data_IF_457595539527
#
_entry.id   IF_457595539527
#
_cell.length_a   1.000
_cell.length_b   1.000
_cell.length_c   1.000
_cell.angle_alpha   90.00
_cell.angle_beta   90.00
_cell.angle_gamma   90.00
#
_symmetry.space_group_name_H-M   'P 1'
#
loop_
_entity.id
_entity.type
_entity.pdbx_description
1 polymer ?
#
# COMPACT_ATOMS: atom_id res chain seq x y z
N UNK A 1 -9.28 -8.47 -11.31
CA UNK A 1 -10.18 -8.97 -11.17
C UNK A 1 -9.78 -10.41 -10.52
N UNK A 2 -8.69 -10.96 -10.83
CA UNK A 2 -7.96 -12.45 -9.89
C UNK A 2 -7.50 -11.64 -8.63
N UNK A 3 -6.83 -10.32 -8.28
CA UNK A 3 -6.28 -10.80 -6.98
C UNK A 3 -7.09 -9.58 -5.68
N UNK A 4 -8.35 -9.31 -5.98
CA UNK A 4 -9.40 -8.33 -5.48
C UNK A 4 -9.93 -9.34 -4.13
N UNK A 5 -10.28 -10.39 -4.81
CA UNK A 5 -11.30 -11.49 -3.98
C UNK A 5 -10.97 -13.10 -4.14
N UNK A 6 -9.63 -13.24 -2.82
CA UNK A 6 -8.89 -14.70 -2.77
C UNK A 6 -9.43 -15.01 -1.94
N UNK A 7 -9.27 -17.03 -1.89
CA UNK A 7 -9.52 -17.71 -0.65
C UNK A 7 -7.81 -17.25 0.39
N UNK A 8 -7.16 -17.39 0.01
CA UNK A 8 -5.78 -17.55 0.64
C UNK A 8 -5.17 -16.00 0.19
N UNK A 9 -5.09 -15.13 1.72
CA UNK A 9 -4.56 -13.53 1.35
C UNK A 9 -3.76 -13.71 2.71
N UNK A 10 -2.94 -12.70 2.72
CA UNK A 10 -2.05 -11.96 3.49
C UNK A 10 -2.68 -10.71 3.78
N UNK A 11 -2.60 -10.80 5.09
CA UNK A 11 -3.41 -9.17 6.11
C UNK A 11 -2.38 -8.98 6.52
N UNK A 12 -2.20 -7.46 6.47
CA UNK A 12 -0.92 -6.70 7.49
C UNK A 12 -1.77 -6.31 8.70
N UNK A 13 -2.65 -7.64 9.35
CA UNK A 13 -3.10 -7.53 10.58
C UNK A 13 -2.62 -7.36 12.17
N UNK A 14 -3.17 -7.14 13.20
CA UNK A 14 -2.97 -6.51 14.46
C UNK A 14 -3.96 -6.46 15.22
N UNK A 15 -3.87 -7.29 16.73
CA UNK A 15 -4.78 -7.09 17.53
C UNK A 15 -3.73 -6.21 18.86
N UNK A 16 -4.61 -4.76 19.29
CA UNK A 16 -4.02 -4.10 20.33
C UNK A 16 -4.70 -4.51 21.43
N UNK A 17 -4.32 -4.53 22.80
CA UNK A 17 -5.13 -4.60 23.74
C UNK A 17 -5.33 -3.95 24.55
N UNK A 18 -6.03 -2.82 24.69
CA UNK A 18 -6.67 -1.70 25.38
C UNK A 18 -6.56 -1.93 27.10
N UNK A 19 -6.82 -1.04 27.93
CA UNK A 19 -7.01 -1.14 29.18
C UNK A 19 -7.99 -0.34 29.48
N UNK A 20 -9.15 0.28 28.74
CA UNK A 20 -10.40 0.73 28.97
C UNK A 20 -10.69 1.37 27.47
N UNK A 21 -11.91 2.22 27.03
CA UNK A 21 -12.57 2.01 25.97
C UNK A 21 -11.96 3.53 25.31
N UNK A 22 -11.47 4.44 26.50
CA UNK A 22 -10.68 5.77 25.76
C UNK A 22 -9.24 5.12 25.39
N UNK A 23 -8.44 4.67 25.56
CA UNK A 23 -7.45 3.81 25.03
C UNK A 23 -7.46 4.05 24.17
N UNK A 24 -8.61 2.19 23.68
CA UNK A 24 -9.48 2.20 22.38
C UNK A 24 -10.01 2.66 21.53
N UNK A 25 -10.58 4.29 21.85
CA UNK A 25 -10.60 4.83 21.15
C UNK A 25 -9.28 5.41 19.83
N UNK A 26 -8.45 6.25 21.14
CA UNK A 26 -6.94 6.94 20.54
C UNK A 26 -6.17 5.90 19.91
N UNK A 27 -6.17 4.43 20.20
CA UNK A 27 -5.47 3.69 19.23
C UNK A 27 -6.27 3.38 18.18
N UNK A 28 -7.54 3.20 18.06
CA UNK A 28 -8.47 3.41 16.41
C UNK A 28 -7.92 4.36 15.87
N UNK A 29 -8.09 5.83 16.54
CA UNK A 29 -7.02 6.95 15.79
C UNK A 29 -6.12 6.94 15.35
N UNK A 30 -5.23 6.34 16.04
CA UNK A 30 -3.77 6.20 15.30
C UNK A 30 -3.54 4.96 14.42
N UNK A 31 -4.47 4.11 14.49
CA UNK A 31 -4.54 2.99 13.51
C UNK A 31 -5.11 3.78 12.10
N UNK A 32 -6.02 5.01 12.23
CA UNK A 32 -6.46 5.50 11.18
C UNK A 32 -5.50 6.43 10.85
N UNK A 33 -5.11 7.34 11.64
CA UNK A 33 -3.56 7.80 11.13
C UNK A 33 -2.35 7.30 10.32
N UNK A 34 -2.03 6.02 10.67
CA UNK A 34 -1.06 5.27 10.20
C UNK A 34 -1.35 4.65 8.72
N UNK A 35 -3.15 4.50 8.74
CA UNK A 35 -3.45 3.92 7.22
C UNK A 35 -3.30 5.25 6.37
N UNK A 36 -4.25 6.94 6.46
CA UNK A 36 -3.63 7.67 6.04
C UNK A 36 -2.33 8.22 5.31
N UNK A 37 -1.82 7.83 6.33
CA UNK A 37 -0.05 7.93 6.37
C UNK A 37 0.44 7.13 5.03
N UNK A 38 0.11 5.61 5.18
CA UNK A 38 0.39 4.84 4.11
C UNK A 38 0.05 4.89 2.61
N UNK A 39 -1.65 5.31 3.25
CA UNK A 39 -2.43 5.44 1.44
C UNK A 39 -1.36 6.93 1.23
N UNK A 40 -1.11 7.93 1.92
CA UNK A 40 -0.65 9.09 1.17
C UNK A 40 0.96 8.42 0.68
N UNK A 41 1.77 7.83 1.02
CA UNK A 41 2.97 7.41 0.79
C UNK A 41 2.43 5.84 -1.01
N UNK A 42 1.62 5.39 -1.02
CA UNK A 42 1.42 4.84 -2.40
C UNK A 42 0.20 6.03 -3.04
N UNK A 43 0.55 7.44 -2.62
CA UNK A 43 0.10 8.30 -3.70
C UNK A 43 -1.90 8.15 -3.73
N UNK A 44 -2.13 7.75 -2.64
CA UNK A 44 -4.07 7.68 -2.52
C UNK A 44 -4.25 9.06 -1.80
N UNK A 45 -5.36 9.55 -1.88
CA UNK A 45 -6.04 10.56 -0.92
C UNK A 45 -7.40 10.39 -0.79
N UNK A 46 -7.61 10.46 0.50
CA UNK A 46 -9.07 10.74 1.11
C UNK A 46 -9.83 11.58 0.38
N UNK A 47 -11.54 10.86 -0.15
CA UNK A 47 -11.89 11.46 -0.43
C UNK A 47 -12.14 11.27 -2.21
N UNK A 48 -11.10 11.18 -2.47
CA UNK A 48 -10.85 10.98 -3.94
C UNK A 48 -10.65 9.14 -4.05
N UNK A 49 -9.49 9.03 -3.80
CA UNK A 49 -9.19 7.53 -3.83
C UNK A 49 -9.77 6.42 -2.87
N UNK A 50 -10.19 6.86 -1.79
CA UNK A 50 -10.75 6.27 -0.52
C UNK A 50 -11.75 7.11 -0.06
N UNK A 51 -12.56 6.35 1.33
CA UNK A 51 -13.39 7.25 1.88
C UNK A 51 -13.52 6.35 2.95
N UNK A 52 -14.26 6.77 4.35
CA UNK A 52 -14.51 6.17 5.85
C UNK A 52 -15.83 5.64 5.45
N UNK A 53 -16.32 4.43 6.11
CA UNK A 53 -17.62 4.15 6.34
C UNK A 53 -17.52 3.31 8.06
N UNK A 54 -18.44 3.96 8.98
CA UNK A 54 -18.95 3.71 9.96
C UNK A 54 -19.51 2.09 9.72
N UNK A 55 -19.31 1.14 10.07
CA UNK A 55 -20.16 -0.49 9.89
C UNK A 55 -20.57 -0.61 11.27
N UNK A 56 -21.99 -0.65 11.19
CA UNK A 56 -22.75 -1.02 12.28
C UNK A 56 -23.57 -2.16 12.39
N UNK A 57 -23.92 -3.08 13.39
CA UNK A 57 -24.29 -4.15 13.95
C UNK A 57 -25.95 -4.22 13.36
N UNK A 58 -26.46 -5.16 13.33
CA UNK A 58 -28.34 -5.50 13.38
C UNK A 58 -28.45 -6.24 14.50
N UNK A 59 -29.61 -5.10 15.26
CA UNK A 59 -29.62 -5.97 16.75
C UNK A 59 -31.04 -7.27 16.28
N UNK A 60 -31.96 -6.99 15.42
CA UNK A 60 -32.26 -8.07 14.92
C UNK A 60 -31.72 -9.27 13.97
N UNK A 61 -30.61 -9.65 13.86
CA UNK A 61 -30.14 -10.82 12.99
C UNK A 61 -29.27 -11.21 14.66
N UNK A 62 -29.95 -11.95 15.63
CA UNK A 62 -29.00 -12.74 16.43
C UNK A 62 -27.89 -14.15 16.19
N UNK A 63 -28.21 -14.25 14.84
CA UNK A 63 -27.44 -15.52 14.27
C UNK A 63 -26.13 -15.22 13.96
N UNK A 64 -25.95 -13.67 13.33
CA UNK A 64 -24.63 -13.34 13.15
C UNK A 64 -24.25 -12.27 14.12
N UNK A 65 -24.72 -11.60 15.04
CA UNK A 65 -24.27 -11.11 15.60
C UNK A 65 -24.27 -10.92 16.99
N UNK A 66 -23.29 -10.71 17.64
CA UNK A 66 -23.32 -10.76 19.54
C UNK A 66 -24.30 -10.51 20.23
N UNK A 67 -25.34 -11.33 20.79
CA UNK A 67 -26.25 -10.76 21.50
C UNK A 67 -25.56 -10.13 23.25
N UNK A 68 -25.47 -8.55 22.84
CA UNK A 68 -24.95 -7.68 23.57
C UNK A 68 -25.46 -6.12 23.43
N UNK A 69 -26.62 -5.63 23.24
CA UNK A 69 -27.11 -4.43 23.28
C UNK A 69 -26.46 -3.41 23.66
N UNK A 70 -26.01 -3.14 24.74
CA UNK A 70 -25.60 -2.27 25.62
C UNK A 70 -24.22 -2.17 25.20
N UNK A 71 -23.16 -3.36 24.68
CA UNK A 71 -22.03 -3.19 24.26
C UNK A 71 -22.07 -2.63 22.38
N UNK A 72 -23.03 -2.98 21.61
CA UNK A 72 -23.47 -2.64 20.44
C UNK A 72 -23.44 -1.06 20.98
N UNK A 73 -24.36 -0.52 21.49
CA UNK A 73 -24.72 0.74 21.30
C UNK A 73 -23.16 1.38 22.08
N UNK A 74 -23.00 1.71 22.53
CA UNK A 74 -21.38 2.04 23.84
C UNK A 74 -20.40 2.13 22.04
N UNK A 75 -19.74 0.75 21.48
CA UNK A 75 -19.16 1.31 20.99
C UNK A 75 -18.95 1.46 19.66
N UNK A 76 -20.76 1.44 19.31
CA UNK A 76 -21.24 2.12 17.90
C UNK A 76 -20.62 3.89 18.06
N UNK A 77 -21.74 4.31 19.53
CA UNK A 77 -21.17 5.68 19.73
C UNK A 77 -20.16 6.29 20.02
N UNK A 78 -19.07 5.16 20.36
CA UNK A 78 -17.79 5.56 20.80
C UNK A 78 -16.87 6.26 18.88
N UNK A 79 -17.25 4.77 18.01
CA UNK A 79 -16.70 5.37 16.69
C UNK A 79 -17.20 6.47 16.14
N UNK A 80 -18.79 6.61 16.33
CA UNK A 80 -19.61 7.62 15.34
C UNK A 80 -18.39 9.12 16.15
N UNK A 81 -18.65 9.52 17.84
CA UNK A 81 -17.71 10.33 18.13
C UNK A 81 -16.28 10.72 17.58
N UNK A 82 -15.73 9.53 17.30
CA UNK A 82 -14.12 9.52 16.97
C UNK A 82 -14.04 10.09 15.35
N UNK A 83 -15.49 9.40 14.54
CA UNK A 83 -15.91 9.82 13.24
C UNK A 83 -15.68 10.86 13.03
N UNK A 84 -17.00 11.71 13.69
CA UNK A 84 -17.22 13.15 13.38
C UNK A 84 -16.23 13.91 13.79
N UNK A 85 -15.22 13.74 14.27
CA UNK A 85 -14.00 14.60 14.84
C UNK A 85 -12.89 14.32 13.57
N UNK A 86 -13.03 13.44 12.99
CA UNK A 86 -12.18 13.74 11.64
C UNK A 86 -12.45 13.67 10.23
N UNK A 87 -13.77 13.82 9.76
CA UNK A 87 -14.47 14.19 8.79
C UNK A 87 -15.49 13.67 8.34
N UNK A 88 -15.41 13.86 6.74
CA UNK A 88 -16.94 12.97 5.84
C UNK A 88 -16.61 11.56 6.29
N UNK A 89 -17.80 10.32 6.65
CA UNK A 89 -18.30 9.37 6.32
C UNK A 89 -19.33 9.21 6.11
N UNK A 90 -19.75 7.81 6.23
CA UNK A 90 -21.32 7.00 5.91
C UNK A 90 -21.37 6.14 6.86
N UNK A 91 -22.50 6.23 7.17
CA UNK A 91 -22.70 4.81 8.11
C UNK A 91 -24.15 3.65 7.26
N UNK A 92 -23.52 2.33 7.76
CA UNK A 92 -23.80 1.10 6.75
C UNK A 92 -24.45 0.20 7.77
N UNK A 93 -25.34 -0.04 8.20
CA UNK A 93 -26.34 -1.31 8.93
C UNK A 93 -25.93 -2.43 8.42
N UNK A 94 -25.66 -3.72 8.98
CA UNK A 94 -25.74 -4.91 8.73
C UNK A 94 -23.88 -5.33 8.07
N UNK A 95 -23.44 -4.53 8.31
CA UNK A 95 -22.03 -4.41 7.30
C UNK A 95 -20.79 -4.62 8.45
N UNK A 96 -21.20 -4.37 9.79
CA UNK A 96 -20.28 -4.97 10.84
C UNK A 96 -19.46 -6.08 11.32
N UNK A 97 -18.35 -6.39 11.71
CA UNK A 97 -17.90 -7.72 12.01
C UNK A 97 -18.95 -7.91 13.58
N UNK A 98 -19.28 -9.95 13.20
CA UNK A 98 -20.14 -10.20 14.36
C UNK A 98 -19.86 -9.63 15.76
N UNK A 99 -18.39 -9.44 16.35
CA UNK A 99 -17.99 -9.39 17.54
C UNK A 99 -18.25 -7.51 17.87
N UNK A 100 -18.24 -6.83 17.01
CA UNK A 100 -18.38 -5.01 16.84
C UNK A 100 -18.63 -4.42 15.92
N UNK A 101 -18.65 -3.38 15.91
CA UNK A 101 -18.32 -2.20 15.04
C UNK A 101 -17.29 -2.29 14.48
N UNK A 102 -16.74 -1.23 13.66
CA UNK A 102 -15.77 -1.27 12.61
C UNK A 102 -15.96 -0.23 11.80
N UNK A 103 -14.99 0.50 11.64
CA UNK A 103 -14.41 1.55 10.47
C UNK A 103 -13.33 1.17 9.57
N UNK A 104 -14.12 1.05 8.22
CA UNK A 104 -14.43 0.91 6.83
C UNK A 104 -13.15 1.50 5.84
N UNK A 105 -12.31 1.51 5.66
CA UNK A 105 -11.78 2.31 4.29
C UNK A 105 -12.06 1.59 2.93
N UNK A 106 -12.99 2.24 2.59
CA UNK A 106 -13.91 1.44 1.25
C UNK A 106 -12.56 2.16 0.12
N UNK A 107 -12.65 1.66 -0.98
CA UNK A 107 -11.96 1.93 -2.44
C UNK A 107 -12.75 1.31 -3.31
N UNK A 108 -12.76 2.17 -4.72
CA UNK A 108 -13.50 1.69 -5.51
C UNK A 108 -12.54 1.23 -6.29
N UNK A 109 -13.32 -0.03 -7.47
CA UNK A 109 -12.18 -0.21 -8.28
C UNK A 109 -12.24 0.33 -9.71
N UNK A 110 -11.57 -0.04 -10.90
CA UNK A 110 -12.26 0.39 -12.00
C UNK A 110 -14.02 -0.10 -12.72
N UNK A 111 -14.38 -1.22 -12.32
CA UNK A 111 -15.49 -1.26 -12.78
C UNK A 111 -17.05 -0.62 -11.70
N UNK A 112 -16.20 0.67 -10.84
CA UNK A 112 -17.52 1.38 -10.29
C UNK A 112 -17.75 0.48 -8.84
N UNK A 113 -16.76 -1.05 -8.63
CA UNK A 113 -17.40 -1.68 -7.42
C UNK A 113 -17.05 -1.54 -6.28
N UNK A 114 -17.19 -0.75 -5.09
CA UNK A 114 -16.59 -0.56 -3.61
C UNK A 114 -16.61 -2.41 -2.56
N UNK A 115 -14.57 -2.02 -2.52
CA UNK A 115 -14.56 -3.11 -1.81
C UNK A 115 -13.65 -2.40 -0.43
N UNK A 116 -14.05 -3.39 0.79
CA UNK A 116 -13.32 -2.52 1.67
C UNK A 116 -11.77 -3.09 1.72
N UNK A 117 -10.76 -1.85 1.65
CA UNK A 117 -9.52 -1.90 1.48
C UNK A 117 -8.63 -2.30 3.00
N UNK A 118 -9.12 -1.41 4.04
CA UNK A 118 -8.44 -1.34 5.19
C UNK A 118 -9.80 -1.49 6.57
N UNK A 119 -9.46 -1.94 7.62
CA UNK A 119 -10.61 -1.76 8.56
C UNK A 119 -9.76 -2.09 9.79
N UNK A 120 -10.42 -0.99 10.56
CA UNK A 120 -10.16 -1.15 12.11
C UNK A 120 -11.01 -1.20 13.00
N UNK A 121 -11.43 -1.73 14.18
CA UNK A 121 -12.63 -2.82 14.44
C UNK A 121 -12.41 -3.02 16.26
N UNK A 122 -13.74 -2.06 16.88
CA UNK A 122 -14.00 -2.66 17.99
C UNK A 122 -14.66 -3.70 18.52
N UNK A 123 -13.68 -4.55 19.10
CA UNK A 123 -14.30 -5.99 19.67
C UNK A 123 -14.36 -5.98 21.21
N UNK A 124 -15.48 -5.87 21.67
CA UNK A 124 -16.29 -6.59 22.99
C UNK A 124 -16.59 -7.70 23.62
N UNK A 125 -16.35 -8.46 22.36
CA UNK A 125 -16.70 -9.88 22.45
C UNK A 125 -15.34 -10.63 22.97
N UNK A 126 -14.39 -10.94 22.75
CA UNK A 126 -13.25 -11.70 23.14
C UNK A 126 -12.38 -11.43 24.23
N UNK A 127 -12.57 -10.32 24.61
CA UNK A 127 -12.20 -10.40 25.70
C UNK A 127 -12.95 -10.85 26.98
N UNK A 128 -14.28 -10.99 26.55
CA UNK A 128 -14.80 -12.03 27.86
C UNK A 128 -14.39 -13.84 27.34
N UNK A 129 -14.70 -13.95 26.15
CA UNK A 129 -14.46 -14.87 25.50
C UNK A 129 -13.22 -15.62 25.96
N UNK A 130 -11.97 -14.83 25.95
CA UNK A 130 -10.63 -15.71 26.47
C UNK A 130 -10.09 -14.89 27.98
N UNK A 131 -11.47 -14.62 28.29
CA UNK A 131 -11.16 -14.08 29.65
C UNK A 131 -9.33 -13.05 29.92
N UNK A 132 -9.37 -12.40 29.04
CA UNK A 132 -8.54 -11.39 29.13
C UNK A 132 -8.17 -10.50 29.54
N UNK A 133 -7.99 -10.52 31.03
CA UNK A 133 -7.88 -9.12 31.75
C UNK A 133 -6.14 -9.19 32.48
N UNK A 134 -6.36 -7.86 33.02
CA UNK A 134 -4.74 -6.98 33.61
C UNK A 134 -5.13 -6.67 34.65
N UNK A 135 -3.88 -6.29 35.24
CA UNK A 135 -3.85 -5.80 37.38
C UNK A 135 -3.80 -4.51 36.87
N UNK A 136 -4.76 -3.78 37.34
CA UNK A 136 -4.79 -2.37 37.10
C UNK A 136 -4.19 -1.53 38.65
N UNK A 137 -3.73 -0.40 38.27
CA UNK A 137 -2.98 0.23 38.95
C UNK A 137 -3.53 0.16 40.15
N UNK A 138 -4.55 -0.03 40.33
CA UNK A 138 -5.41 -0.43 42.50
C UNK A 138 -5.65 -1.90 42.62
N UNK A 139 -4.81 -2.36 41.83
CA UNK A 139 -4.58 -4.23 42.18
C UNK A 139 -5.75 -4.68 41.73
N UNK A 140 -6.62 -4.53 41.04
CA UNK A 140 -7.84 -5.11 40.67
C UNK A 140 -7.54 -5.40 39.65
N UNK A 141 -7.93 -6.83 39.24
CA UNK A 141 -8.60 -7.07 37.90
C UNK A 141 -9.18 -6.76 36.98
N UNK A 142 -8.95 -5.84 35.68
CA UNK A 142 -10.31 -5.75 35.34
C UNK A 142 -9.69 -6.17 33.63
N UNK A 143 -10.88 -6.07 32.79
CA UNK A 143 -11.25 -6.79 31.69
C UNK A 143 -10.19 -5.93 30.67
N UNK A 144 -10.04 -6.06 29.33
CA UNK A 144 -9.11 -5.18 28.56
C UNK A 144 -10.59 -5.20 27.47
N UNK A 145 -10.12 -4.12 26.17
CA UNK A 145 -10.59 -4.44 24.65
C UNK A 145 -9.30 -4.74 23.73
N UNK A 146 -10.30 -5.46 22.91
CA UNK A 146 -9.41 -5.61 21.63
C UNK A 146 -10.13 -4.71 20.45
N UNK A 147 -8.62 -4.29 20.19
CA UNK A 147 -8.76 -3.15 18.47
C UNK A 147 -8.16 -4.18 17.49
N UNK A 148 -8.65 -4.19 16.61
CA UNK A 148 -8.53 -5.16 15.51
C UNK A 148 -7.97 -4.32 14.35
N UNK A 149 -6.82 -4.43 13.83
CA UNK A 149 -6.49 -3.31 12.74
C UNK A 149 -5.32 -3.75 11.66
N UNK A 150 -5.70 -3.40 10.21
CA UNK A 150 -5.04 -4.05 8.86
C UNK A 150 -4.56 -2.25 8.71
N UNK A 151 -3.22 -2.29 8.26
CA UNK A 151 -2.76 -0.77 8.44
C UNK A 151 -2.85 -0.80 6.55
N UNK A 152 -2.66 -1.70 6.04
CA UNK A 152 -2.58 -1.73 4.52
C UNK A 152 -3.36 -2.90 3.99
N UNK A 153 -4.44 -3.37 4.55
CA UNK A 153 -5.03 -4.34 3.75
C UNK A 153 -4.67 -6.09 3.55
N UNK A 154 -5.11 -6.35 2.78
CA UNK A 154 -5.05 -7.72 1.83
C UNK A 154 -3.62 -7.21 0.92
N UNK A 155 -2.74 -8.16 0.87
CA UNK A 155 -1.23 -7.35 0.24
C UNK A 155 -2.20 -7.73 -1.48
N UNK A 156 -2.85 -8.93 -1.18
CA UNK A 156 -3.37 -9.29 -2.86
C UNK A 156 -4.09 -7.64 -3.45
N UNK A 157 -5.32 -7.54 -2.13
CA UNK A 157 -6.05 -6.83 -2.74
C UNK A 157 -5.57 -5.41 -2.86
N UNK A 158 -4.27 -4.92 -2.06
CA UNK A 158 -3.86 -3.56 -1.98
C UNK A 158 -3.22 -3.30 -3.35
N UNK A 159 -2.48 -4.73 -4.07
CA UNK A 159 -1.73 -4.48 -4.98
C UNK A 159 -2.81 -4.38 -6.40
N UNK A 160 -3.80 -5.23 -5.90
CA UNK A 160 -4.64 -5.02 -7.60
C UNK A 160 -5.17 -3.56 -7.21
N UNK A 161 -5.75 -2.86 -6.56
CA UNK A 161 -6.02 -1.56 -6.55
C UNK A 161 -4.61 -0.73 -7.00
N UNK A 162 -3.70 -0.94 -6.56
CA UNK A 162 -2.69 -0.19 -7.21
C UNK A 162 -1.94 -0.19 -8.62
N UNK A 163 -2.40 -1.47 -9.05
CA UNK A 163 -2.24 -2.04 -10.70
C UNK A 163 -3.39 -0.99 -10.93
N UNK A 164 -4.08 -1.67 -10.93
CA UNK A 164 -5.46 -0.24 -11.43
C UNK A 164 -4.99 1.26 -11.39
N UNK A 165 -5.11 1.80 -10.18
CA UNK A 165 -4.59 3.09 -9.92
C UNK A 165 -3.71 3.78 -10.62
N UNK A 166 -2.39 3.24 -10.70
CA UNK A 166 -1.34 3.41 -12.04
C UNK A 166 -1.33 3.10 -13.12
N UNK A 167 -2.38 2.35 -13.70
CA UNK A 167 -2.31 1.72 -14.90
C UNK A 167 -1.10 0.90 -15.15
N UNK A 168 -0.57 -0.02 -13.86
CA UNK A 168 0.56 -0.17 -14.16
C UNK A 168 2.04 0.10 -14.46
N UNK A 169 2.20 1.39 -14.17
CA UNK A 169 2.95 2.51 -14.33
C UNK A 169 3.56 2.66 -13.17
N UNK A 170 3.74 1.69 -12.33
CA UNK A 170 4.62 1.81 -11.28
C UNK A 170 5.42 3.24 -11.07
N UNK A 171 5.72 3.63 -9.80
CA UNK A 171 6.56 4.71 -9.38
C UNK A 171 8.21 3.93 -9.29
N UNK A 172 9.36 4.47 -9.18
CA UNK A 172 10.39 3.51 -9.66
C UNK A 172 10.51 2.62 -8.17
N UNK A 173 10.29 3.28 -6.83
CA UNK A 173 10.23 2.45 -5.76
C UNK A 173 8.99 1.06 -5.91
N UNK A 174 8.52 1.43 -6.43
CA UNK A 174 7.15 0.08 -6.54
C UNK A 174 7.37 -0.72 -7.85
N UNK A 175 8.37 -0.04 -8.84
CA UNK A 175 8.39 -0.95 -10.04
C UNK A 175 9.29 -2.27 -9.66
N UNK A 176 8.87 -3.48 -9.98
CA UNK A 176 9.46 -4.71 -10.50
C UNK A 176 10.76 -5.03 -11.21
N UNK A 177 10.81 -4.06 -12.03
CA UNK A 177 11.99 -3.44 -12.61
C UNK A 177 12.02 -2.69 -12.95
N UNK A 178 13.58 -1.99 -12.03
CA UNK A 178 13.35 -0.21 -11.79
C UNK A 178 14.02 0.15 -12.95
N UNK A 179 15.37 0.00 -13.25
CA UNK A 179 16.15 0.15 -14.90
C UNK A 179 15.91 -1.28 -15.73
N UNK A 180 16.40 -0.97 -17.15
CA UNK A 180 16.68 -1.69 -18.06
C UNK A 180 17.87 -1.73 -19.01
N UNK A 181 18.84 -2.28 -18.70
CA UNK A 181 20.10 -1.75 -19.80
C UNK A 181 19.82 -2.17 -21.16
N UNK A 182 19.86 -1.70 -21.99
CA UNK A 182 20.22 -1.93 -23.35
C UNK A 182 21.44 -1.61 -24.51
N UNK A 183 21.91 -2.42 -24.52
CA UNK A 183 23.51 -2.53 -25.13
C UNK A 183 22.78 -2.21 -26.79
N UNK A 184 23.44 -1.56 -27.79
CA UNK A 184 23.02 -1.28 -29.26
C UNK A 184 23.21 -2.52 -29.88
N UNK A 185 24.87 -3.42 -29.45
CA UNK A 185 25.22 -4.44 -29.85
C UNK A 185 26.19 -5.09 -28.75
N UNK A 186 26.81 -6.52 -29.10
CA UNK A 186 27.24 -7.17 -28.59
C UNK A 186 28.39 -6.67 -28.04
N UNK A 187 29.59 -5.85 -28.43
CA UNK A 187 30.61 -5.18 -28.17
C UNK A 187 30.19 -4.20 -27.26
N UNK A 188 28.86 -4.11 -27.08
CA UNK A 188 28.91 -2.95 -25.80
C UNK A 188 28.53 -3.81 -24.64
N UNK A 189 28.24 -4.86 -24.62
CA UNK A 189 27.86 -6.28 -23.42
C UNK A 189 28.84 -5.63 -22.09
N UNK A 190 30.55 -6.06 -22.78
CA UNK A 190 31.36 -5.64 -21.55
C UNK A 190 30.44 -5.06 -20.49
N UNK A 191 30.35 -3.10 -20.78
CA UNK A 191 30.11 -1.96 -20.24
C UNK A 191 28.50 -2.08 -19.92
N UNK A 192 27.78 -2.91 -20.02
CA UNK A 192 26.40 -3.15 -20.27
C UNK A 192 26.44 -3.64 -18.71
N UNK A 193 27.19 -4.88 -18.98
CA UNK A 193 27.05 -6.13 -17.66
C UNK A 193 27.69 -4.76 -16.55
N UNK A 194 28.73 -4.80 -16.67
CA UNK A 194 29.79 -3.31 -15.70
C UNK A 194 28.55 -2.23 -14.93
N UNK A 195 27.43 -1.65 -16.07
CA UNK A 195 26.69 -0.73 -15.11
C UNK A 195 25.21 -1.71 -14.89
N UNK A 196 25.47 -2.49 -15.43
CA UNK A 196 23.94 -3.67 -14.45
C UNK A 196 24.54 -3.89 -13.46
N UNK A 197 25.52 -4.42 -12.71
CA UNK A 197 26.70 -5.27 -11.68
C UNK A 197 26.46 -4.04 -10.67
N UNK A 198 26.88 -2.70 -11.20
CA UNK A 198 26.54 -1.33 -10.01
C UNK A 198 25.01 -1.14 -9.78
N UNK A 199 24.42 -0.79 -10.44
CA UNK A 199 23.23 -0.83 -10.15
C UNK A 199 22.52 -1.91 -9.52
N UNK A 200 22.45 -2.71 -10.09
CA UNK A 200 22.02 -4.08 -9.15
C UNK A 200 22.32 -4.27 -7.55
N UNK A 201 23.27 -3.63 -6.93
CA UNK A 201 23.24 -3.47 -5.56
C UNK A 201 22.12 -2.78 -4.98
N UNK A 202 21.14 -1.31 -5.88
CA UNK A 202 20.97 -0.81 -4.94
C UNK A 202 19.26 -1.00 -5.70
N UNK A 203 19.47 -1.29 -6.60
CA UNK A 203 18.16 -1.21 -7.81
C UNK A 203 17.39 -2.77 -8.36
N UNK A 204 16.27 -2.97 -8.70
CA UNK A 204 16.05 -4.23 -10.16
C UNK A 204 16.45 -3.98 -10.91
N UNK A 205 17.35 -4.20 -11.41
CA UNK A 205 18.26 -4.22 -12.63
C UNK A 205 18.11 -5.38 -13.67
N UNK A 206 17.73 -4.98 -14.99
CA UNK A 206 17.81 -6.12 -16.02
C UNK A 206 18.62 -5.44 -16.92
N UNK A 207 19.34 -6.29 -18.26
CA UNK A 207 19.86 -6.58 -19.16
C UNK A 207 19.14 -6.82 -20.30
N UNK A 208 18.72 -6.21 -21.51
CA UNK A 208 18.12 -6.71 -22.95
C UNK A 208 19.66 -7.49 -23.50
N UNK A 209 19.86 -8.37 -23.66
CA UNK A 209 20.55 -8.77 -24.64
C UNK A 209 20.29 -9.65 -25.99
N UNK A 210 19.22 -8.97 -25.96
CA UNK A 210 18.37 -9.74 -27.20
C UNK A 210 19.08 -9.08 -28.63
N UNK A 211 19.35 -9.65 -29.71
CA UNK A 211 19.72 -9.58 -31.16
C UNK A 211 19.00 -8.60 -31.94
N UNK A 212 18.36 -7.37 -30.98
CA UNK A 212 16.81 -7.41 -32.05
C UNK A 212 17.72 -6.07 -31.72
N UNK A 213 16.80 -4.93 -32.85
CA UNK A 213 17.05 -3.27 -33.31
C UNK A 213 17.16 -2.38 -31.89
N UNK A 214 17.91 -1.29 -31.20
CA UNK A 214 17.54 -0.54 -30.00
C UNK A 214 15.88 0.30 -30.17
N UNK A 215 15.49 0.39 -31.19
CA UNK A 215 14.33 1.16 -31.33
C UNK A 215 13.47 -0.26 -30.97
N UNK A 216 13.53 -1.44 -31.62
CA UNK A 216 12.61 -2.88 -30.87
C UNK A 216 12.58 -2.76 -29.02
N UNK A 217 14.23 -2.95 -28.47
CA UNK A 217 14.26 -3.00 -27.29
C UNK A 217 13.67 -1.66 -26.76
N UNK A 218 13.98 -0.61 -26.71
CA UNK A 218 13.00 0.96 -25.95
C UNK A 218 11.65 0.37 -26.11
N UNK A 219 10.99 0.21 -27.41
CA UNK A 219 9.16 -0.24 -27.68
C UNK A 219 8.99 -1.01 -26.57
N UNK A 220 9.91 -2.28 -26.56
CA UNK A 220 9.56 -3.59 -25.42
C UNK A 220 9.59 -3.10 -23.98
N UNK A 221 10.51 -2.27 -23.62
CA UNK A 221 10.82 -1.46 -22.22
C UNK A 221 9.82 -0.54 -22.09
N UNK A 222 8.79 0.40 -23.15
CA UNK A 222 8.34 0.55 -22.75
C UNK A 222 6.47 0.71 -22.45
N UNK A 223 6.74 -1.17 -23.28
CA UNK A 223 5.17 -1.14 -23.15
C UNK A 223 5.34 -2.06 -21.68
N UNK A 224 6.77 -2.66 -21.57
CA UNK A 224 6.93 -3.05 -19.69
C UNK A 224 6.62 -2.22 -18.62
N UNK A 225 6.29 -0.77 -19.13
CA UNK A 225 6.16 0.55 -18.34
C UNK A 225 7.89 0.67 -17.56
N UNK A 226 8.64 0.21 -17.99
CA UNK A 226 10.35 0.74 -16.72
C UNK A 226 10.17 1.86 -17.13
N UNK A 227 10.47 2.41 -15.72
CA UNK A 227 10.87 3.64 -15.23
C UNK A 227 11.91 4.07 -15.41
N UNK A 228 13.06 3.48 -15.99
CA UNK A 228 14.59 3.62 -16.63
C UNK A 228 14.81 3.33 -17.88
N UNK A 229 15.34 3.38 -18.88
CA UNK A 229 15.95 3.17 -19.78
C UNK A 229 17.95 3.22 -19.71
N UNK A 230 18.60 2.86 -19.69
CA UNK A 230 19.65 3.10 -20.03
C UNK A 230 19.85 2.81 -21.52
N UNK A 231 20.75 3.35 -22.18
CA UNK A 231 21.43 3.38 -23.87
C UNK A 231 22.56 3.06 -23.34
N UNK A 232 23.27 2.13 -24.25
CA UNK A 232 24.81 1.81 -24.09
C UNK A 232 24.96 1.73 -25.70
N UNK A 233 25.75 2.64 -25.88
CA UNK A 233 26.51 2.57 -27.28
C UNK A 233 28.33 2.72 -27.38
N UNK A 234 28.48 3.17 -28.37
CA UNK A 234 30.18 3.58 -28.25
C UNK A 234 30.45 4.73 -27.84
N UNK A 235 29.87 5.73 -27.71
CA UNK A 235 30.30 7.05 -27.06
C UNK A 235 30.12 6.80 -25.15
N UNK A 236 29.12 6.07 -25.22
CA UNK A 236 28.77 5.97 -23.57
C UNK A 236 30.25 4.74 -23.16
N UNK A 237 30.94 4.03 -23.95
CA UNK A 237 31.83 2.68 -23.48
C UNK A 237 32.73 3.64 -23.38
N UNK A 238 33.50 4.66 -24.50
CA UNK A 238 34.35 5.88 -24.77
C UNK A 238 34.28 6.49 -23.57
N UNK A 239 33.07 6.81 -23.34
CA UNK A 239 33.39 8.13 -22.32
C UNK A 239 32.92 7.39 -21.01
N UNK A 240 32.87 6.90 -20.79
CA UNK A 240 32.29 5.36 -19.29
C UNK A 240 31.06 6.50 -18.91
N UNK A 241 30.19 6.73 -19.40
CA UNK A 241 28.79 7.38 -19.36
C UNK A 241 27.50 6.27 -19.77
N UNK A 242 26.13 6.68 -19.10
CA UNK A 242 25.03 6.61 -19.90
C UNK A 242 24.48 7.54 -20.31
N UNK A 243 23.78 6.94 -21.17
CA UNK A 243 22.29 7.53 -21.90
C UNK A 243 21.60 7.48 -21.18
N UNK A 244 20.52 8.33 -20.17
CA UNK A 244 19.13 8.06 -19.46
C UNK A 244 17.87 8.46 -20.07
N UNK A 245 16.97 7.82 -20.43
CA UNK A 245 15.74 7.95 -20.65
C UNK A 245 14.71 7.50 -19.72
N UNK A 246 14.39 8.26 -19.28
CA UNK A 246 12.75 8.33 -18.12
C UNK A 246 11.38 8.03 -19.11
N UNK A 247 10.57 7.02 -18.54
CA UNK A 247 8.97 6.83 -18.89
C UNK A 247 8.67 7.91 -18.76
N UNK A 248 8.54 8.44 -17.70
CA UNK A 248 8.04 9.94 -17.15
C UNK A 248 8.49 11.01 -17.36
N UNK A 249 9.43 11.64 -17.74
CA UNK A 249 10.60 12.81 -18.05
C UNK A 249 10.95 12.73 -19.62
N UNK A 250 10.89 11.84 -19.80
CA UNK A 250 11.57 11.60 -21.11
C UNK A 250 12.87 11.45 -21.43
N UNK A 251 13.58 12.17 -22.43
CA UNK A 251 14.91 11.82 -22.61
C UNK A 251 15.77 12.81 -21.86
N UNK A 252 16.33 12.20 -20.74
CA UNK A 252 17.85 12.93 -19.91
C UNK A 252 18.77 13.41 -20.54
N UNK A 253 19.46 12.18 -21.15
CA UNK A 253 20.65 12.58 -22.10
C UNK A 253 21.45 11.91 -21.25
N UNK A 254 23.24 12.25 -21.34
CA UNK A 254 24.40 11.66 -21.21
C UNK A 254 24.46 11.64 -19.60
N UNK A 255 24.60 10.90 -18.80
CA UNK A 255 24.93 11.24 -17.34
C UNK A 255 26.69 9.72 -17.33
N UNK A 256 26.86 10.21 -16.12
CA UNK A 256 27.61 9.59 -15.49
C UNK A 256 26.94 8.18 -14.37
N UNK A 257 27.67 7.57 -14.33
CA UNK A 257 27.38 6.04 -13.46
C UNK A 257 27.20 6.84 -11.75
N UNK A 258 27.64 7.48 -11.32
CA UNK A 258 27.61 7.85 -10.01
C UNK A 258 26.36 8.81 -9.98
N UNK A 259 26.30 9.75 -10.70
CA UNK A 259 24.91 10.78 -11.03
C UNK A 259 24.21 9.80 -11.00
N UNK A 260 23.94 9.09 -11.73
CA UNK A 260 22.23 8.13 -11.82
C UNK A 260 22.40 7.42 -11.01
N UNK A 261 23.19 7.03 -9.96
CA UNK A 261 22.80 6.46 -8.81
C UNK A 261 22.08 7.24 -7.82
N UNK A 262 22.87 8.32 -7.73
CA UNK A 262 22.33 9.29 -6.29
C UNK A 262 20.87 9.69 -6.77
N UNK A 263 20.95 10.26 -8.61
CA UNK A 263 19.69 10.62 -8.65
C UNK A 263 18.27 9.31 -7.75
N UNK A 264 18.72 8.23 -8.59
CA UNK A 264 17.56 6.97 -8.46
C UNK A 264 17.89 6.57 -6.92
N UNK A 265 18.81 7.04 -6.40
CA UNK A 265 18.72 6.78 -4.61
C UNK A 265 17.63 7.76 -3.92
N UNK A 266 17.66 8.91 -4.55
CA UNK A 266 16.87 10.07 -3.93
C UNK A 266 15.52 9.82 -4.40
N UNK A 267 15.28 9.62 -5.39
CA UNK A 267 14.06 9.30 -6.11
C UNK A 267 12.86 7.99 -5.39
N UNK A 268 14.01 6.87 -4.92
CA UNK A 268 13.79 5.94 -4.25
C UNK A 268 13.29 6.35 -3.11
N UNK A 269 13.86 6.74 -2.45
CA UNK A 269 14.31 7.08 -1.12
C UNK A 269 12.97 8.02 -0.56
N UNK A 270 12.68 8.94 -0.82
CA UNK A 270 11.37 10.26 -0.95
C UNK A 270 10.64 9.56 -1.86
N UNK A 271 10.48 8.30 -2.41
CA UNK A 271 9.39 7.86 -3.32
C UNK A 271 8.58 8.50 -3.56
N UNK A 272 8.90 8.96 -4.57
CA UNK A 272 8.70 9.88 -5.50
C UNK A 272 7.68 9.55 -6.59
N UNK A 273 6.54 10.01 -6.49
CA UNK A 273 5.39 9.64 -7.50
C UNK A 273 5.25 10.90 -8.35
N UNK A 274 5.45 10.90 -9.66
CA UNK A 274 5.40 11.91 -10.97
C UNK A 274 4.12 11.67 -11.53
N UNK A 275 3.55 13.07 -11.08
CA UNK A 275 2.34 13.09 -11.58
C UNK A 275 1.79 13.02 -13.40
N UNK A 276 0.73 12.56 -13.82
CA UNK A 276 0.40 12.75 -14.86
C UNK A 276 -0.08 13.88 -15.73
#
# INVERSE_FOLDING_TARGET
MGLQRVRTFCLADAHIICASDEQAVEEIGKALDLIEYVAGVLGLSLGEHYWYRLSLGDRNDTEKYYENAEAWEKSEGLLRELMKKRGEFTEAEGEAAFYGPKIDVQMKNVNGKEDTAFTVQYDFCMPEKFNLVYTAEDGTEKKGVVVHRSSIGAIERIIAFLIEHYEGNFPLWLSPVQVKVLPISEKHGAYANEVCDALAKEFRVEIDESNETLGKKIRNAKHEKIPYLIVIGDSEVEKKIVTLESRDLGKIGEVTLGELTERLKKERDEKTIHER
#
